data_IF_501784935680
#
_entry.id   IF_501784935680
#
_cell.length_a   1.000
_cell.length_b   1.000
_cell.length_c   1.000
_cell.angle_alpha   90.00
_cell.angle_beta   90.00
_cell.angle_gamma   90.00
#
_symmetry.space_group_name_H-M   'P 1'
#
loop_
_entity.id
_entity.type
_entity.pdbx_description
1 polymer ?
#
# COMPACT_ATOMS: atom_id res chain seq x y z
N UNK A 1 3.54 -6.02 26.07
CA UNK A 1 4.41 -6.06 24.65
C UNK A 1 3.51 -5.94 23.89
N UNK A 2 3.78 -4.77 22.94
CA UNK A 2 3.41 -5.13 21.51
C UNK A 2 3.27 -6.56 20.86
N UNK A 3 2.47 -6.93 20.22
CA UNK A 3 2.49 -8.26 19.76
C UNK A 3 2.45 -8.70 17.93
N UNK A 4 3.48 -9.35 17.53
CA UNK A 4 2.89 -9.20 15.94
C UNK A 4 1.48 -9.80 15.48
N UNK A 5 0.89 -9.66 14.49
CA UNK A 5 -0.15 -9.74 14.19
C UNK A 5 -0.38 -10.48 12.63
N UNK A 6 -1.31 -11.75 12.52
CA UNK A 6 -1.86 -12.15 11.47
C UNK A 6 -3.03 -12.22 11.36
N UNK A 7 -3.77 -13.01 9.95
CA UNK A 7 -5.48 -13.02 10.23
C UNK A 7 -5.41 -14.86 11.24
N UNK A 8 -6.41 -14.50 11.40
CA UNK A 8 -7.06 -15.68 12.29
C UNK A 8 -7.72 -16.61 11.49
N UNK A 9 -8.51 -16.62 10.48
CA UNK A 9 -8.90 -17.51 9.49
C UNK A 9 -8.89 -16.92 8.01
N UNK A 10 -8.50 -18.09 7.17
CA UNK A 10 -8.78 -17.76 5.69
C UNK A 10 -9.44 -17.05 4.80
N UNK A 11 -9.22 -16.23 4.27
CA UNK A 11 -10.60 -15.52 3.53
C UNK A 11 -10.00 -15.31 2.38
N UNK A 12 -11.18 -15.07 1.17
CA UNK A 12 -10.75 -15.73 -0.56
C UNK A 12 -11.64 -14.61 -1.12
N UNK A 13 -11.39 -14.15 -1.64
CA UNK A 13 -11.98 -12.82 -2.87
C UNK A 13 -11.73 -13.17 -3.87
N UNK A 14 -12.65 -13.04 -5.00
CA UNK A 14 -12.26 -12.92 -6.50
C UNK A 14 -12.37 -11.05 -7.47
N UNK A 15 -11.65 -10.75 -8.00
CA UNK A 15 -11.49 -9.77 -9.00
C UNK A 15 -11.20 -9.70 -10.37
N UNK A 16 -10.39 -8.63 -11.24
CA UNK A 16 -10.10 -8.28 -12.14
C UNK A 16 -8.68 -7.77 -11.90
N UNK A 17 -7.66 -7.83 -12.70
CA UNK A 17 -6.55 -7.32 -12.76
C UNK A 17 -6.77 -5.89 -13.11
N UNK A 18 -6.52 -4.49 -13.19
CA UNK A 18 -6.16 -3.41 -13.96
C UNK A 18 -5.71 -3.60 -14.93
N UNK A 19 -4.27 -3.80 -14.94
CA UNK A 19 -3.39 -3.66 -15.88
C UNK A 19 -3.91 -5.41 -17.55
N UNK A 20 -4.06 -6.69 -16.77
CA UNK A 20 -4.48 -7.66 -17.29
C UNK A 20 -5.74 -7.98 -17.71
N UNK A 21 -6.70 -7.12 -16.71
CA UNK A 21 -8.36 -7.21 -17.05
C UNK A 21 -8.48 -8.90 -17.25
N UNK A 22 -7.75 -9.67 -16.39
CA UNK A 22 -7.76 -11.22 -15.99
C UNK A 22 -9.12 -11.45 -14.38
N UNK A 23 -9.31 -12.35 -14.37
CA UNK A 23 -10.02 -12.97 -13.48
C UNK A 23 -8.81 -13.41 -12.62
N UNK A 24 -8.91 -13.26 -11.28
CA UNK A 24 -7.99 -13.19 -10.10
C UNK A 24 -8.77 -13.88 -9.24
N UNK A 25 -7.94 -14.98 -8.56
CA UNK A 25 -8.82 -15.45 -7.39
C UNK A 25 -7.53 -15.33 -6.03
N UNK A 26 -7.96 -14.57 -5.03
CA UNK A 26 -7.36 -14.00 -4.16
C UNK A 26 -7.17 -14.40 -2.70
N UNK A 27 -6.62 -15.48 -2.54
CA UNK A 27 -6.55 -16.17 -0.42
C UNK A 27 -5.79 -15.58 -0.09
N UNK A 28 -6.33 -14.80 1.36
CA UNK A 28 -5.16 -14.25 2.17
C UNK A 28 -5.10 -15.39 3.38
N UNK A 29 -4.12 -15.86 3.92
CA UNK A 29 -3.72 -17.09 5.10
C UNK A 29 -3.15 -16.67 6.03
N UNK A 30 -3.47 -16.76 7.22
CA UNK A 30 -2.58 -16.58 8.32
C UNK A 30 -1.13 -17.05 7.81
N UNK A 31 -0.08 -16.73 8.57
CA UNK A 31 1.46 -17.14 8.72
C UNK A 31 2.24 -17.10 9.95
N UNK A 32 3.13 -17.94 10.07
CA UNK A 32 3.99 -18.15 11.22
C UNK A 32 4.28 -16.89 11.95
N UNK A 33 4.84 -16.79 13.11
CA UNK A 33 5.87 -15.52 13.32
C UNK A 33 6.69 -15.15 12.53
N UNK A 34 7.68 -14.39 12.11
CA UNK A 34 8.21 -13.48 12.00
C UNK A 34 8.62 -13.83 10.11
N UNK A 35 7.09 -14.70 9.45
CA UNK A 35 7.35 -14.82 8.13
C UNK A 35 6.97 -13.71 7.26
N UNK A 36 6.31 -12.54 7.88
CA UNK A 36 6.38 -11.51 7.10
C UNK A 36 5.31 -11.47 5.98
N UNK A 37 5.49 -10.52 5.07
CA UNK A 37 4.23 -10.57 4.16
C UNK A 37 4.93 -11.13 2.70
N UNK A 38 4.13 -12.41 2.12
CA UNK A 38 4.44 -13.44 1.46
C UNK A 38 3.80 -13.39 0.20
N UNK A 39 3.36 -13.30 -1.30
CA UNK A 39 3.02 -13.17 -1.89
C UNK A 39 3.33 -14.67 -2.31
N UNK A 40 2.37 -15.71 -2.99
CA UNK A 40 2.42 -16.57 -3.39
C UNK A 40 1.87 -16.98 -4.98
N UNK A 41 2.32 -17.17 -6.14
CA UNK A 41 2.06 -17.84 -7.14
C UNK A 41 1.73 -19.09 -7.37
N UNK A 42 0.18 -19.21 -7.13
CA UNK A 42 -0.78 -20.95 -6.95
C UNK A 42 -0.84 -21.20 -7.97
N UNK A 43 -1.12 -20.39 -9.53
CA UNK A 43 -1.22 -21.02 -10.72
C UNK A 43 -0.05 -21.37 -11.46
N UNK A 44 1.01 -21.63 -11.51
CA UNK A 44 2.49 -22.11 -11.53
C UNK A 44 2.72 -23.69 -11.33
N UNK A 45 3.19 -24.22 -12.30
CA UNK A 45 3.56 -25.79 -11.59
C UNK A 45 3.97 -25.95 -10.29
N UNK A 46 4.93 -24.88 -10.44
CA UNK A 46 5.81 -24.73 -8.77
C UNK A 46 5.08 -23.76 -8.20
N UNK A 47 4.71 -23.62 -7.14
CA UNK A 47 4.54 -22.39 -6.60
C UNK A 47 5.77 -21.31 -6.01
N UNK A 48 5.51 -20.22 -6.57
CA UNK A 48 6.33 -19.19 -6.40
C UNK A 48 6.38 -18.38 -5.53
N UNK A 49 6.96 -18.41 -4.07
CA UNK A 49 6.99 -17.61 -2.83
C UNK A 49 7.74 -15.83 -3.29
N UNK A 50 7.15 -14.71 -2.78
CA UNK A 50 8.07 -13.59 -3.38
C UNK A 50 7.65 -13.07 -1.77
N UNK A 51 8.73 -12.37 -0.70
CA UNK A 51 8.44 -11.66 0.21
C UNK A 51 8.40 -10.14 -0.47
N UNK A 52 7.46 -9.85 0.16
CA UNK A 52 7.60 -8.32 -0.01
C UNK A 52 8.40 -7.41 0.95
N UNK A 53 9.64 -7.25 -0.03
CA UNK A 53 10.40 -6.55 0.15
C UNK A 53 11.03 -5.45 -0.33
N UNK A 54 11.81 -4.36 -0.19
CA UNK A 54 12.30 -3.06 -1.44
C UNK A 54 13.17 -4.04 -2.14
N UNK A 55 14.40 -4.68 -2.20
CA UNK A 55 14.87 -5.56 -3.11
C UNK A 55 14.58 -6.60 -3.74
N UNK A 56 12.54 -7.10 -3.62
CA UNK A 56 12.34 -8.07 -4.79
C UNK A 56 11.38 -7.30 -5.80
N UNK A 57 11.37 -5.51 -5.25
CA UNK A 57 10.77 -4.81 -6.23
C UNK A 57 11.48 -4.44 -7.62
N UNK A 58 10.82 -5.08 -9.17
CA UNK A 58 12.10 -5.68 -10.36
C UNK A 58 11.11 -4.08 -10.94
N UNK A 59 9.92 -3.72 -11.02
CA UNK A 59 9.25 -3.15 -11.77
C UNK A 59 8.10 -2.16 -11.28
N UNK A 60 8.12 -0.84 -11.37
CA UNK A 60 7.49 0.31 -10.92
C UNK A 60 6.68 1.30 -11.73
N UNK A 61 6.40 0.83 -13.21
CA UNK A 61 5.37 1.64 -13.86
C UNK A 61 4.50 1.41 -13.80
N UNK A 62 3.64 2.36 -13.29
CA UNK A 62 2.48 2.18 -13.53
C UNK A 62 1.66 1.48 -11.74
N UNK A 63 2.50 0.64 -11.34
CA UNK A 63 2.21 -0.36 -10.43
C UNK A 63 3.82 -0.75 -9.28
N UNK A 64 3.45 -1.17 -8.09
CA UNK A 64 4.63 -1.67 -7.48
C UNK A 64 4.57 -3.07 -7.90
N UNK A 65 5.75 -3.58 -8.25
CA UNK A 65 5.68 -5.04 -8.84
C UNK A 65 6.88 -5.79 -7.98
N UNK A 66 6.40 -6.83 -7.72
CA UNK A 66 7.69 -8.05 -7.09
C UNK A 66 8.26 -8.87 -8.31
N UNK A 67 9.25 -9.17 -8.60
CA UNK A 67 10.17 -10.20 -9.17
C UNK A 67 11.21 -11.11 -8.29
N UNK A 68 11.01 -11.73 -9.44
CA UNK A 68 12.01 -13.30 -8.61
C UNK A 68 12.11 -13.94 -9.92
N UNK A 69 13.11 -13.98 -10.33
CA UNK A 69 13.80 -14.29 -11.79
C UNK A 69 12.52 -14.32 -12.90
N UNK A 70 11.84 -14.93 -13.56
CA UNK A 70 10.77 -14.74 -14.34
C UNK A 70 9.26 -14.53 -13.83
N UNK A 71 8.78 -14.60 -12.78
CA UNK A 71 7.84 -14.23 -11.76
C UNK A 71 7.11 -12.90 -11.28
N UNK A 72 6.23 -12.61 -11.67
CA UNK A 72 5.73 -10.84 -11.49
C UNK A 72 4.81 -11.14 -10.63
N UNK A 73 4.45 -10.37 -9.62
CA UNK A 73 3.39 -9.72 -9.05
C UNK A 73 3.19 -8.61 -9.23
N UNK A 74 2.94 -7.87 -10.00
CA UNK A 74 1.48 -6.15 -9.81
C UNK A 74 0.94 -6.25 -9.05
N UNK A 75 0.45 -4.51 -8.96
CA UNK A 75 -0.63 -3.66 -8.13
C UNK A 75 -0.37 -4.02 -6.47
N UNK A 76 0.51 -4.61 -6.35
CA UNK A 76 0.72 -4.65 -4.62
C UNK A 76 0.31 -3.54 -3.59
N UNK A 77 0.66 -2.56 -3.81
CA UNK A 77 0.61 -1.64 -3.12
C UNK A 77 -0.82 -1.49 -2.25
N UNK A 78 -2.27 -1.26 -2.67
CA UNK A 78 -3.28 -1.12 -2.38
C UNK A 78 -3.55 -2.73 -1.14
N UNK A 79 -3.17 -3.72 -1.62
CA UNK A 79 -3.55 -4.58 -0.54
C UNK A 79 -1.99 -4.70 0.62
N UNK A 80 -1.04 -4.38 0.19
CA UNK A 80 -0.03 -3.77 1.28
C UNK A 80 -0.17 -2.54 2.24
N UNK A 81 -1.47 -1.67 1.33
CA UNK A 81 -1.42 -0.47 2.58
C UNK A 81 -2.83 -0.89 3.71
N UNK A 82 -3.81 -2.11 3.31
CA UNK A 82 -4.63 -2.33 4.25
C UNK A 82 -3.80 -3.46 5.20
N UNK A 83 -2.99 -3.78 4.90
CA UNK A 83 -1.75 -4.71 5.62
C UNK A 83 -0.98 -3.80 6.87
N UNK A 84 -0.55 -3.15 5.96
CA UNK A 84 -0.16 -1.56 6.89
C UNK A 84 -1.18 -1.03 8.20
N UNK A 85 -2.30 -0.58 7.31
CA UNK A 85 -3.17 0.23 7.96
C UNK A 85 -3.55 -0.71 9.31
N UNK A 86 -4.08 -2.02 9.46
CA UNK A 86 -4.21 -2.71 10.31
C UNK A 86 -3.74 -3.87 11.32
N UNK A 87 -1.78 -3.34 10.71
CA UNK A 87 -0.69 -3.83 11.57
C UNK A 87 -0.47 -5.46 11.16
N UNK A 88 -1.08 -6.01 10.19
CA UNK A 88 -0.63 -7.29 9.82
C UNK A 88 0.71 -7.07 9.44
N UNK A 89 1.86 -8.38 10.37
CA UNK A 89 2.89 -8.46 10.88
C UNK A 89 3.27 -9.72 9.29
N UNK A 90 2.40 -10.78 9.24
CA UNK A 90 2.59 -12.28 9.06
C UNK A 90 1.25 -12.70 8.18
N UNK A 91 1.53 -12.74 6.95
CA UNK A 91 0.20 -13.15 5.98
C UNK A 91 0.67 -14.05 4.52
N UNK A 92 0.34 -14.75 4.17
CA UNK A 92 0.57 -15.58 3.09
C UNK A 92 -0.65 -14.90 2.17
N UNK A 93 -0.14 -14.51 0.92
CA UNK A 93 -1.17 -14.11 -0.29
C UNK A 93 -1.24 -14.79 -1.29
N UNK A 94 -1.72 -15.45 -1.88
CA UNK A 94 -2.01 -16.43 -2.69
C UNK A 94 -3.26 -15.61 -3.77
N UNK A 95 -2.34 -16.16 -5.54
CA UNK A 95 -3.09 -15.61 -6.25
C UNK A 95 -2.31 -16.32 -7.71
N UNK A 96 -3.88 -16.30 -8.12
CA UNK A 96 -4.10 -17.15 -9.41
C UNK A 96 -3.40 -16.38 -10.85
N UNK A 97 -2.86 -15.15 -10.64
CA UNK A 97 -2.26 -14.67 -11.81
C UNK A 97 -1.24 -13.62 -11.44
N UNK A 98 -0.55 -12.73 -12.26
CA UNK A 98 0.45 -12.18 -11.96
C UNK A 98 0.39 -11.01 -11.57
N UNK A 99 -1.25 -10.43 -11.08
CA UNK A 99 -1.35 -9.05 -10.86
C UNK A 99 -2.14 -9.28 -9.69
N UNK A 100 -2.48 -8.69 -8.77
CA UNK A 100 -3.21 -8.07 -7.10
C UNK A 100 -4.70 -8.16 -7.64
N UNK A 101 -5.83 -8.53 -7.95
CA UNK A 101 -7.02 -7.74 -8.15
C UNK A 101 -7.31 -6.33 -7.31
N UNK A 102 -7.92 -5.16 -8.59
CA UNK A 102 -7.27 -4.08 -8.64
C UNK A 102 -8.99 -4.07 -7.26
N UNK A 103 -10.18 -4.76 -7.19
CA UNK A 103 -11.58 -4.49 -6.51
C UNK A 103 -12.20 -3.13 -7.00
N UNK A 104 -12.40 -2.54 -5.84
CA UNK A 104 -12.85 -1.14 -6.07
C UNK A 104 -11.92 0.21 -6.29
N UNK A 105 -10.46 -0.20 -6.50
CA UNK A 105 -9.36 0.93 -6.67
C UNK A 105 -9.22 1.27 -5.41
N UNK A 106 -9.13 0.99 -4.59
CA UNK A 106 -8.74 1.27 -3.48
C UNK A 106 -8.80 0.02 -2.45
N UNK A 107 -8.02 0.90 -0.74
CA UNK A 107 -7.59 -0.53 0.15
C UNK A 107 -8.75 -0.70 0.84
N UNK A 108 -10.07 -0.09 0.14
CA UNK A 108 -11.13 -0.66 1.54
C UNK A 108 -11.30 -1.96 1.01
N UNK A 109 -11.64 -2.93 0.30
CA UNK A 109 -12.09 -4.21 0.03
C UNK A 109 -10.82 -4.59 0.58
N UNK A 110 -9.63 -4.61 0.65
CA UNK A 110 -8.81 -5.87 1.54
C UNK A 110 -8.71 -5.31 2.96
N UNK A 111 -9.18 -4.12 3.28
CA UNK A 111 -9.41 -3.88 4.85
C UNK A 111 -10.80 -4.54 5.41
N UNK A 112 -11.42 -4.88 4.57
CA UNK A 112 -13.10 -5.36 4.72
C UNK A 112 -12.66 -7.07 4.97
N UNK A 113 -11.63 -7.09 3.91
CA UNK A 113 -11.33 -8.96 4.12
C UNK A 113 -10.93 -8.92 5.17
N UNK A 114 -9.82 -8.49 5.02
CA UNK A 114 -8.72 -8.77 6.75
C UNK A 114 -9.71 -8.45 7.99
N UNK A 115 -10.73 -7.88 8.11
CA UNK A 115 -11.40 -7.74 9.69
C UNK A 115 -12.06 -8.71 9.27
N UNK A 116 -12.51 -9.03 8.31
CA UNK A 116 -13.65 -10.33 7.90
C UNK A 116 -13.10 -11.56 8.27
N UNK A 117 -11.78 -11.92 8.08
CA UNK A 117 -10.94 -13.40 8.51
C UNK A 117 -10.61 -12.88 10.01
N UNK A 118 -10.40 -11.90 10.73
CA UNK A 118 -10.35 -11.30 12.24
C UNK A 118 -8.60 -11.75 12.02
N UNK A 119 -8.36 -11.08 13.45
CA UNK A 119 -7.02 -10.65 13.32
C UNK A 119 -6.59 -11.51 14.84
N UNK A 120 -5.25 -12.24 14.79
CA UNK A 120 -4.89 -12.84 15.73
C UNK A 120 -3.63 -12.40 16.34
N UNK A 121 -2.87 -11.91 17.39
CA UNK A 121 -1.84 -11.49 18.43
C UNK A 121 -1.51 -12.74 18.24
N UNK A 122 -0.17 -13.31 17.82
CA UNK A 122 0.83 -14.02 18.26
C UNK A 122 1.41 -13.99 18.86
N UNK A 123 2.74 -14.37 19.71
CA UNK A 123 3.54 -15.01 20.80
C UNK A 123 5.03 -14.45 20.32
N UNK A 124 5.00 -13.35 19.78
CA UNK A 124 6.25 -12.55 19.11
C UNK A 124 6.28 -10.80 19.57
N UNK A 125 7.21 -10.12 19.91
CA UNK A 125 7.21 -9.32 19.71
C UNK A 125 7.23 -8.65 18.46
N UNK A 126 6.06 -7.12 18.45
CA UNK A 126 6.04 -6.31 17.01
C UNK A 126 7.28 -5.40 16.78
N UNK A 127 7.94 -5.59 15.62
CA UNK A 127 8.97 -4.72 15.60
C UNK A 127 8.82 -3.89 14.93
N UNK A 128 9.04 -2.38 14.74
CA UNK A 128 9.25 -1.53 14.11
C UNK A 128 10.37 -0.51 13.73
N UNK A 129 10.65 0.09 12.89
CA UNK A 129 11.65 0.71 11.76
C UNK A 129 11.63 2.16 12.24
N UNK A 130 12.10 2.01 13.32
CA UNK A 130 12.37 4.39 13.74
C UNK A 130 13.98 4.93 12.74
N UNK A 131 13.03 5.63 12.22
CA UNK A 131 13.81 6.77 11.56
C UNK A 131 15.00 8.06 12.48
N UNK A 132 16.02 7.55 12.33
CA UNK A 132 16.78 8.32 13.49
C UNK A 132 17.50 9.96 12.93
N UNK A 133 17.71 9.29 11.62
CA UNK A 133 18.05 10.98 10.79
C UNK A 133 17.63 10.98 9.53
N UNK A 134 17.57 12.43 9.04
CA UNK A 134 16.76 12.57 7.40
C UNK A 134 17.34 11.52 6.25
N UNK A 135 16.40 11.20 5.80
CA UNK A 135 16.76 10.24 4.59
C UNK A 135 16.33 10.80 3.47
N UNK A 136 16.53 11.70 2.38
CA UNK A 136 16.16 12.21 1.28
C UNK A 136 16.67 11.62 -0.52
N UNK A 137 15.63 11.39 -1.60
CA UNK A 137 16.01 11.26 -2.61
C UNK A 137 15.39 12.01 -3.95
N UNK A 138 15.80 11.70 -4.62
CA UNK A 138 15.49 12.97 -5.53
C UNK A 138 15.42 12.73 -6.99
N UNK A 139 14.34 12.73 -7.83
CA UNK A 139 14.42 12.34 -9.52
C UNK A 139 13.91 13.58 -10.01
N UNK A 140 14.07 14.80 -10.66
CA UNK A 140 14.11 15.78 -11.33
C UNK A 140 13.57 16.84 -10.22
N UNK A 141 11.99 17.39 -10.25
CA UNK A 141 11.24 17.92 -9.43
C UNK A 141 10.85 17.12 -8.46
N UNK A 142 11.13 16.00 -8.29
CA UNK A 142 10.57 15.31 -7.40
C UNK A 142 11.33 14.65 -6.34
N UNK A 143 10.52 14.78 -5.21
CA UNK A 143 11.11 14.61 -3.68
C UNK A 143 10.52 13.22 -3.29
N UNK A 144 11.19 12.49 -2.51
CA UNK A 144 10.91 11.46 -1.24
C UNK A 144 11.81 11.58 -0.12
N UNK A 145 11.22 11.76 1.14
CA UNK A 145 11.73 11.92 2.32
C UNK A 145 11.31 11.31 3.48
N UNK A 146 12.49 10.72 4.06
CA UNK A 146 11.98 10.38 5.29
C UNK A 146 12.79 11.51 6.42
N UNK A 147 11.80 11.66 7.57
CA UNK A 147 12.57 12.81 9.39
C UNK A 147 12.00 11.75 10.27
N UNK A 148 12.79 11.84 11.17
CA UNK A 148 12.37 11.61 12.72
C UNK A 148 11.01 12.17 12.98
N UNK A 149 10.35 11.22 13.06
CA UNK A 149 9.00 11.51 13.99
C UNK A 149 8.71 10.89 15.29
N UNK A 150 8.29 10.93 16.12
CA UNK A 150 7.29 10.68 17.36
C UNK A 150 6.06 9.82 16.86
N UNK A 151 6.09 8.88 15.90
CA UNK A 151 4.46 8.42 15.19
C UNK A 151 5.12 7.81 14.05
N UNK A 152 4.25 7.89 13.16
CA UNK A 152 4.09 7.40 11.81
C UNK A 152 3.50 8.58 11.06
N UNK A 153 3.70 9.82 10.19
CA UNK A 153 3.42 10.73 9.97
C UNK A 153 3.54 10.33 8.23
N UNK A 154 2.44 10.85 7.23
CA UNK A 154 2.74 10.59 5.74
C UNK A 154 2.02 12.10 5.17
N UNK A 155 3.03 12.43 4.82
CA UNK A 155 2.55 13.83 3.54
C UNK A 155 2.74 13.57 2.25
N UNK A 156 1.86 14.26 1.31
CA UNK A 156 2.05 13.91 -0.12
C UNK A 156 1.62 15.48 -0.61
N UNK A 157 2.35 15.36 -1.59
CA UNK A 157 1.83 16.57 -2.50
C UNK A 157 1.72 16.24 -4.14
N UNK A 158 0.77 16.05 -4.54
CA UNK A 158 0.45 16.35 -6.19
C UNK A 158 0.51 17.79 -6.47
N UNK A 159 1.09 17.50 -7.87
CA UNK A 159 0.77 18.94 -8.99
C UNK A 159 0.58 18.36 -10.06
N UNK A 160 -1.16 18.67 -10.54
CA UNK A 160 -1.39 18.76 -11.79
C UNK A 160 -2.43 20.02 -12.49
N UNK A 161 -1.40 20.12 -13.52
CA UNK A 161 -2.53 21.61 -14.38
C UNK A 161 -3.50 20.78 -14.87
N UNK A 162 -5.04 20.82 -13.71
CA UNK A 162 -5.79 20.02 -14.64
C UNK A 162 -7.23 21.26 -14.12
N UNK A 163 -8.15 21.61 -14.57
CA UNK A 163 -9.36 21.74 -14.01
C UNK A 163 -9.85 21.83 -12.84
N UNK A 164 -9.98 20.36 -12.52
CA UNK A 164 -10.56 19.82 -11.26
C UNK A 164 -9.53 19.51 -9.97
N UNK A 165 -8.16 19.30 -10.58
CA UNK A 165 -6.82 19.88 -9.53
C UNK A 165 -7.00 21.58 -8.62
N UNK A 166 -7.32 22.09 -9.27
CA UNK A 166 -7.53 23.86 -9.18
C UNK A 166 -8.57 23.78 -8.40
N UNK A 167 -9.59 23.09 -8.20
CA UNK A 167 -10.31 23.42 -6.91
C UNK A 167 -10.84 22.35 -6.04
N UNK A 168 -9.78 21.09 -6.08
CA UNK A 168 -9.48 20.51 -5.20
C UNK A 168 -7.85 20.76 -4.27
N UNK A 169 -7.63 20.03 -2.79
CA UNK A 169 -6.76 20.03 -2.29
C UNK A 169 -5.60 19.12 -2.67
N UNK A 170 -4.25 19.71 -3.15
CA UNK A 170 -3.32 18.94 -3.84
C UNK A 170 -2.02 18.55 -3.18
N UNK A 171 -2.33 18.87 -1.83
CA UNK A 171 -1.73 18.27 -0.51
C UNK A 171 -2.31 18.02 0.69
N UNK A 172 -1.83 16.77 0.93
CA UNK A 172 -2.60 16.27 2.81
C UNK A 172 -1.56 15.37 3.54
N UNK A 173 -1.78 15.58 4.57
CA UNK A 173 -0.92 14.97 5.30
C UNK A 173 -1.69 14.23 6.64
N UNK A 174 -1.55 12.95 6.61
CA UNK A 174 -1.75 11.95 7.71
C UNK A 174 -1.20 11.73 9.20
N UNK A 175 -2.03 11.68 10.08
CA UNK A 175 -0.87 11.21 11.26
C UNK A 175 -1.31 10.00 11.41
N UNK A 176 -0.97 8.80 11.60
CA UNK A 176 -1.54 7.22 11.24
C UNK A 176 -1.85 7.01 12.24
N UNK A 177 -2.75 6.26 12.18
CA UNK A 177 -3.20 5.52 13.53
C UNK A 177 -4.48 4.34 12.73
N UNK A 178 -4.70 2.82 12.81
CA UNK A 178 -5.81 2.21 12.40
C UNK A 178 -6.90 3.23 12.11
N UNK A 179 -7.71 3.92 12.98
CA UNK A 179 -8.80 4.65 12.69
C UNK A 179 -8.02 5.63 11.85
N UNK A 180 -7.23 6.39 11.98
CA UNK A 180 -6.99 7.47 10.46
C UNK A 180 -7.24 7.22 9.49
N UNK A 181 -6.36 5.87 9.15
CA UNK A 181 -6.24 5.11 7.77
C UNK A 181 -7.83 4.78 7.60
N UNK A 182 -7.90 4.26 8.57
CA UNK A 182 -9.51 3.38 7.69
C UNK A 182 -10.98 4.52 7.37
N UNK A 183 -11.02 5.50 8.23
CA UNK A 183 -11.71 6.84 8.03
C UNK A 183 -11.58 7.44 7.11
N UNK A 184 -10.25 7.98 6.54
CA UNK A 184 -9.85 9.08 5.80
C UNK A 184 -8.93 8.73 4.80
N UNK A 185 -8.39 7.67 4.68
CA UNK A 185 -7.35 7.32 3.59
C UNK A 185 -7.26 5.54 3.07
N UNK A 186 -8.32 5.19 3.47
CA UNK A 186 -8.52 3.58 2.79
C UNK A 186 -9.25 3.28 1.86
N UNK A 187 -9.91 4.29 1.49
CA UNK A 187 -11.33 4.28 0.26
C UNK A 187 -11.08 5.40 -0.81
N UNK A 188 -10.23 5.53 -0.93
CA UNK A 188 -9.20 6.79 -1.94
C UNK A 188 -9.17 5.95 -3.07
N UNK A 189 -9.59 6.07 -4.10
CA UNK A 189 -9.81 5.65 -5.09
C UNK A 189 -8.26 5.92 -6.29
N UNK A 190 -7.24 4.78 -7.01
CA UNK A 190 -7.04 5.21 -8.18
C UNK A 190 -7.68 5.98 -8.94
N UNK A 191 -6.84 7.06 -9.77
CA UNK A 191 -7.56 7.70 -11.09
C UNK A 191 -6.51 7.41 -12.51
N UNK A 192 -6.85 8.20 -13.08
CA UNK A 192 -6.61 8.05 -14.25
C UNK A 192 -7.11 9.30 -15.51
N UNK A 193 -6.37 9.73 -16.26
CA UNK A 193 -6.86 10.49 -17.66
C UNK A 193 -7.59 9.74 -18.48
N UNK A 194 -8.89 10.04 -19.43
CA UNK A 194 -8.79 9.44 -19.91
C UNK A 194 -8.09 9.25 -21.24
N UNK A 195 -7.62 10.32 -22.17
CA UNK A 195 -6.74 9.99 -22.86
C UNK A 195 -5.52 9.38 -22.68
N UNK A 196 -5.04 9.25 -21.46
CA UNK A 196 -3.62 8.27 -20.81
C UNK A 196 -4.05 7.09 -20.77
N UNK A 197 -5.33 6.68 -20.64
CA UNK A 197 -5.68 5.16 -20.61
C UNK A 197 -5.96 4.91 -21.74
N UNK A 198 -6.43 5.57 -22.61
CA UNK A 198 -6.40 5.19 -23.95
C UNK A 198 -5.38 5.55 -24.48
N UNK A 199 -4.32 5.54 -24.07
CA UNK A 199 -2.57 4.98 -24.64
C UNK A 199 -2.48 3.68 -23.98
N UNK A 200 -2.76 3.96 -23.07
CA UNK A 200 -2.69 2.23 -22.40
C UNK A 200 -3.25 1.06 -22.56
N UNK A 201 -4.29 1.40 -22.97
CA UNK A 201 -5.23 0.22 -24.14
C UNK A 201 -4.60 -0.16 -24.81
N UNK A 202 -4.17 0.95 -26.28
CA UNK A 202 -3.35 0.42 -26.99
C UNK A 202 -2.11 -0.44 -26.73
N UNK A 203 -1.46 -0.19 -25.68
CA UNK A 203 -0.48 -0.95 -25.28
C UNK A 203 -1.14 -2.31 -24.59
N UNK A 204 -1.95 -2.94 -24.29
CA UNK A 204 -2.76 -3.87 -23.86
C UNK A 204 -2.30 -3.88 -22.77
N UNK A 205 -2.61 -2.50 -21.95
CA UNK A 205 -2.72 -2.02 -20.33
C UNK A 205 -4.01 -1.34 -19.92
N UNK A 206 -4.21 -1.35 -18.49
CA UNK A 206 -5.43 -0.93 -18.11
C UNK A 206 -6.79 -1.36 -18.69
N UNK A 207 -6.60 -2.85 -19.11
CA UNK A 207 -7.50 -3.74 -19.59
C UNK A 207 -8.62 -3.84 -18.66
N UNK A 208 -8.90 -3.89 -17.02
CA UNK A 208 -9.81 -4.32 -16.45
C UNK A 208 -10.12 -2.74 -15.88
N UNK A 209 -9.51 -1.76 -16.12
CA UNK A 209 -9.83 -0.36 -15.59
C UNK A 209 -11.39 0.17 -15.96
N UNK A 210 -12.41 0.31 -15.10
CA UNK A 210 -13.78 0.96 -15.69
C UNK A 210 -13.81 2.06 -14.28
N UNK A 211 -14.88 2.59 -14.63
CA UNK A 211 -15.56 3.69 -13.81
C UNK A 211 -16.00 3.21 -12.39
N UNK A 212 -15.82 1.67 -11.93
CA UNK A 212 -16.29 0.97 -10.95
C UNK A 212 -14.70 1.02 -10.29
N UNK A 213 -13.66 0.59 -10.52
CA UNK A 213 -12.63 0.80 -10.07
C UNK A 213 -11.17 2.37 -10.32
N UNK A 214 -12.26 2.78 -10.67
CA UNK A 214 -10.88 4.20 -10.69
C UNK A 214 -11.91 5.66 -10.89
N UNK A 215 -11.23 6.48 -10.59
CA UNK A 215 -11.69 7.96 -10.63
C UNK A 215 -11.13 8.76 -11.80
N UNK A 216 -11.58 8.79 -12.73
CA UNK A 216 -11.72 8.80 -14.40
C UNK A 216 -12.21 10.27 -14.75
N UNK A 217 -11.05 10.80 -15.40
CA UNK A 217 -11.16 12.67 -15.64
C UNK A 217 -10.85 13.06 -17.09
N UNK A 218 -11.64 13.16 -17.40
CA UNK A 218 -11.45 13.92 -19.19
C UNK A 218 -10.86 15.20 -18.95
N UNK A 219 -10.93 16.31 -20.23
CA UNK A 219 -9.99 17.64 -20.14
C UNK A 219 -10.71 18.78 -18.90
N UNK A 220 -12.09 18.64 -18.49
CA UNK A 220 -12.50 19.25 -17.48
C UNK A 220 -13.35 18.53 -16.16
N UNK A 221 -13.83 17.56 -16.20
CA UNK A 221 -14.15 17.07 -14.78
C UNK A 221 -14.17 15.24 -14.81
N UNK A 222 -14.55 14.81 -13.78
CA UNK A 222 -14.55 13.63 -13.11
C UNK A 222 -15.90 13.28 -13.78
N UNK A 223 -15.93 11.81 -14.68
CA UNK A 223 -16.16 11.14 -15.24
C UNK A 223 -17.30 10.26 -14.58
N UNK A 224 -16.78 9.84 -13.31
CA UNK A 224 -17.52 9.01 -12.27
C UNK A 224 -18.87 9.72 -11.88
N UNK A 225 -20.24 9.18 -11.80
CA UNK A 225 -21.58 9.71 -11.60
C UNK A 225 -21.40 9.99 -10.13
N UNK A 226 -21.02 9.12 -9.31
CA UNK A 226 -20.86 9.64 -7.77
C UNK A 226 -20.01 10.20 -7.27
N UNK A 227 -19.23 11.17 -8.13
CA UNK A 227 -18.12 11.57 -7.78
C UNK A 227 -17.19 11.29 -6.81
N UNK A 228 -16.60 12.09 -6.19
CA UNK A 228 -15.56 11.70 -5.12
C UNK A 228 -15.79 11.07 -3.96
N UNK A 229 -15.53 10.15 -3.03
CA UNK A 229 -15.48 9.76 -2.00
C UNK A 229 -14.91 10.82 -0.80
N UNK A 230 -13.74 11.77 -1.65
CA UNK A 230 -13.40 12.57 -0.54
C UNK A 230 -12.67 13.74 -1.45
N UNK A 231 -13.60 15.18 -0.52
CA UNK A 231 -12.66 16.25 -1.50
C UNK A 231 -11.83 16.58 -2.14
N UNK A 232 -10.65 15.71 -1.22
CA UNK A 232 -9.26 15.31 -1.20
C UNK A 232 -8.31 13.93 -2.13
N UNK A 233 -9.48 13.14 -2.49
CA UNK A 233 -9.67 11.72 -2.89
C UNK A 233 -7.73 11.75 -3.76
N UNK A 234 -7.62 12.40 -4.62
CA UNK A 234 -6.60 12.10 -5.61
C UNK A 234 -5.20 12.32 -4.53
N UNK A 235 -4.70 13.25 -3.87
CA UNK A 235 -3.80 13.09 -3.01
C UNK A 235 -3.96 12.06 -1.64
N UNK A 236 -5.04 12.08 -1.30
CA UNK A 236 -5.36 10.34 -0.31
C UNK A 236 -4.99 9.36 -1.05
N UNK A 237 -5.22 8.83 -2.40
CA UNK A 237 -4.91 7.83 -3.07
C UNK A 237 -3.59 7.56 -2.82
N UNK A 238 -2.44 9.02 -3.22
CA UNK A 238 -1.25 8.62 -3.00
C UNK A 238 -0.33 8.76 -2.23
N UNK A 239 -1.22 8.67 -0.77
CA UNK A 239 -0.97 8.34 0.73
C UNK A 239 -1.20 7.13 0.81
N UNK A 240 -2.20 6.78 0.32
CA UNK A 240 -2.74 5.16 0.05
C UNK A 240 -1.54 4.43 -0.49
N UNK A 241 -0.85 4.47 -1.36
CA UNK A 241 0.19 4.09 -2.62
C UNK A 241 1.12 4.02 -1.39
N UNK A 242 2.09 5.33 -0.91
CA UNK A 242 3.05 5.64 -0.54
C UNK A 242 3.14 5.20 0.94
N UNK A 243 1.71 4.39 1.52
CA UNK A 243 1.67 3.62 3.10
C UNK A 243 1.91 2.21 2.56
N UNK A 244 1.46 1.51 1.48
CA UNK A 244 1.36 0.43 0.95
C UNK A 244 3.28 -0.14 0.36
N UNK A 245 4.14 0.98 -0.83
CA UNK A 245 5.07 0.97 -0.79
C UNK A 245 6.43 1.27 0.18
N UNK A 246 5.65 2.23 0.95
CA UNK A 246 6.33 1.80 2.60
C UNK A 246 6.26 0.77 3.63
N UNK A 247 5.51 -0.28 2.98
CA UNK A 247 5.20 -1.36 4.18
C UNK A 247 5.92 -2.43 3.65
N UNK A 248 6.81 -2.53 2.53
CA UNK A 248 7.81 -3.36 1.75
C UNK A 248 9.13 -3.49 2.59
N UNK A 249 9.16 -2.31 3.90
CA UNK A 249 10.08 -2.61 4.86
C UNK A 249 9.93 -3.68 5.91
N UNK A 250 8.63 -4.32 5.49
CA UNK A 250 8.70 -5.71 6.55
C UNK A 250 8.07 -5.04 8.00
N UNK A 251 8.51 -4.21 7.88
CA UNK A 251 7.90 -3.55 9.50
C UNK A 251 6.85 -1.97 9.57
N UNK A 252 6.28 -1.94 10.70
CA UNK A 252 5.31 -0.49 10.90
C UNK A 252 6.69 0.75 10.82
N UNK A 253 6.59 1.85 10.43
CA UNK A 253 7.48 2.98 10.16
C UNK A 253 7.11 3.55 11.55
N UNK A 254 8.09 4.30 12.42
CA UNK A 254 8.23 5.29 13.06
C UNK A 254 8.95 6.32 12.43
N UNK A 255 8.56 7.41 12.32
CA UNK A 255 9.19 8.45 11.13
C UNK A 255 8.14 9.18 11.06
N UNK A 256 8.36 10.25 10.21
CA UNK A 256 7.90 11.29 8.92
C UNK A 256 8.22 10.55 7.58
N UNK A 257 7.23 10.17 6.73
CA UNK A 257 7.11 10.30 5.24
C UNK A 257 6.59 11.51 4.21
N UNK A 258 7.44 12.33 3.74
CA UNK A 258 6.93 13.60 2.67
C UNK A 258 7.29 12.80 1.33
N UNK A 259 6.82 12.83 0.59
CA UNK A 259 6.17 13.05 -0.97
C UNK A 259 5.95 14.17 -1.88
N UNK A 260 7.01 14.75 -2.45
CA UNK A 260 6.66 15.86 -3.49
C UNK A 260 6.75 15.21 -4.99
N UNK A 261 5.14 15.23 -5.49
CA UNK A 261 5.22 14.68 -6.63
C UNK A 261 6.01 13.16 -6.96
N UNK A 262 6.14 12.16 -5.94
CA UNK A 262 6.66 10.82 -5.54
C UNK A 262 5.84 9.78 -6.49
N UNK A 263 6.48 8.60 -6.85
CA UNK A 263 5.70 7.79 -6.97
C UNK A 263 6.49 6.19 -6.60
N UNK A 264 5.96 4.91 -7.30
CA UNK A 264 6.16 3.88 -6.65
C UNK A 264 8.22 3.71 -6.85
N UNK A 265 8.70 4.13 -7.84
CA UNK A 265 10.04 4.49 -8.49
C UNK A 265 11.03 5.27 -7.44
N UNK A 266 10.93 6.03 -7.20
CA UNK A 266 11.38 6.80 -5.84
C UNK A 266 10.78 6.48 -4.65
N UNK A 267 9.56 6.07 -4.34
CA UNK A 267 9.36 5.38 -2.61
C UNK A 267 10.40 4.13 -2.68
N UNK A 268 10.64 3.68 -3.39
CA UNK A 268 11.48 2.40 -3.62
C UNK A 268 12.50 2.60 -3.51
N UNK A 269 13.16 3.70 -4.16
CA UNK A 269 14.84 4.56 -4.26
C UNK A 269 14.97 4.88 -2.59
N UNK A 270 13.79 5.50 -1.85
CA UNK A 270 13.76 6.16 -1.01
C UNK A 270 14.15 4.81 0.26
N UNK A 271 13.34 3.58 0.03
CA UNK A 271 13.32 2.50 0.67
C UNK A 271 14.67 1.82 1.32
N UNK A 272 15.44 1.82 -0.22
CA UNK A 272 16.88 1.01 -0.50
C UNK A 272 17.57 2.40 0.08
N UNK A 273 17.59 3.19 0.03
CA UNK A 273 18.56 4.37 0.23
C UNK A 273 18.77 4.52 2.09
N UNK A 274 17.26 4.33 2.56
CA UNK A 274 17.24 4.00 4.27
C UNK A 274 17.86 2.47 4.68
N UNK A 275 17.43 1.40 3.83
CA UNK A 275 18.12 0.21 3.72
C UNK A 275 20.14 0.06 3.91
N UNK A 276 20.03 0.99 3.37
CA UNK A 276 21.62 1.43 2.97
C UNK A 276 22.58 2.03 4.12
N UNK A 277 22.02 2.80 5.02
CA UNK A 277 22.28 3.61 5.96
C UNK A 277 21.68 3.05 7.15
N UNK A 278 22.46 2.08 7.94
CA UNK A 278 22.25 1.83 9.25
C UNK A 278 22.04 2.68 10.07
N UNK A 279 22.97 3.63 10.11
CA UNK A 279 23.16 4.99 11.07
C UNK A 279 21.99 5.66 11.00
N UNK A 280 21.19 5.48 9.76
CA UNK A 280 19.64 6.33 9.56
C UNK A 280 18.16 5.72 10.35
N UNK A 281 18.39 4.73 10.76
CA UNK A 281 17.44 3.79 11.20
C UNK A 281 17.84 3.02 12.72
N UNK A 282 16.99 2.48 12.89
CA UNK A 282 17.04 0.71 14.06
C UNK A 282 15.42 0.82 14.35
N UNK A 283 15.86 -0.44 14.75
CA UNK A 283 14.72 -1.89 14.86
C UNK A 283 14.22 -1.34 16.64
N UNK A 284 12.89 -1.19 16.96
CA UNK A 284 12.73 -1.45 17.99
C UNK A 284 11.28 -2.19 18.64
N UNK A 285 11.13 -2.40 19.88
CA UNK A 285 10.17 -3.08 20.22
C UNK A 285 9.32 -2.36 21.45
N UNK A 286 8.57 -2.84 21.82
CA UNK A 286 7.71 -1.77 23.26
C UNK A 286 7.08 -3.14 23.78
N UNK A 287 7.47 -3.13 24.97
CA UNK A 287 6.55 -3.67 26.10
C UNK A 287 5.01 -3.21 26.51
N UNK A 288 5.35 -2.58 26.63
CA UNK A 288 3.78 -1.61 27.07
C UNK A 288 3.12 -0.51 25.54
N UNK A 289 2.18 -1.16 25.45
CA UNK A 289 1.34 -0.54 24.70
C UNK A 289 1.25 1.46 24.26
N UNK A 290 1.00 1.71 25.89
CA UNK A 290 0.94 3.18 25.88
C UNK A 290 2.31 3.80 25.67
N UNK A 291 3.30 2.91 25.20
CA UNK A 291 4.87 3.37 24.75
C UNK A 291 4.80 3.57 23.32
N UNK A 292 4.18 3.06 22.90
CA UNK A 292 4.45 3.13 21.06
C UNK A 292 3.60 4.05 20.99
N UNK A 293 4.01 4.87 19.94
CA UNK A 293 3.97 6.03 19.46
C UNK A 293 2.53 6.01 18.06
N UNK A 294 2.30 5.02 18.13
CA UNK A 294 1.50 4.28 16.81
C UNK A 294 0.33 3.30 17.53
N UNK A 295 -0.97 3.88 17.23
CA UNK A 295 -1.68 3.09 17.52
C UNK A 295 -2.86 2.06 16.62
N UNK A 296 -2.57 0.77 16.98
CA UNK A 296 -3.12 0.13 15.89
C UNK A 296 -4.76 -0.30 16.96
N UNK A 297 -6.07 -0.75 16.32
CA UNK A 297 -6.91 -1.26 16.68
C UNK A 297 -6.70 -2.67 17.41
N UNK A 298 -7.32 -2.77 18.64
CA UNK A 298 -7.41 -3.84 19.40
C UNK A 298 -8.14 -5.32 18.48
N UNK A 299 -7.91 -5.90 18.43
CA UNK A 299 -8.75 -6.90 18.41
C UNK A 299 -9.79 -7.55 18.92
N UNK A 300 -11.28 -7.01 18.28
CA UNK A 300 -12.29 -7.49 19.01
C UNK A 300 -12.01 -8.71 19.62
N UNK A 301 -12.28 -8.75 20.57
CA UNK A 301 -12.43 -10.36 21.45
C UNK A 301 -13.85 -10.97 20.95
N UNK A 302 -13.60 -12.09 20.21
CA UNK A 302 -14.35 -12.98 19.89
C UNK A 302 -15.32 -13.91 20.95
N UNK A 303 -16.27 -12.82 21.44
CA UNK A 303 -17.41 -13.87 22.86
C UNK A 303 -17.30 -15.11 22.45
#
# INVERSE_FOLDING_TARGET
>A
MIRQRTLKNVIRATGVGLHTGEKIYLTLRPAPVDTGIVFCRVDLDTVVQIKARPENVGDTRLSTTLVHEDVRISTIEHLLSAMAGLGIDNAYIDLSAAEVPIMDGSAGPFVFLIQSAGIEEQNAPKRFIRIKRPVQVEDDDKVARFEPFDGFKVGFTIEFDHPVFKSNTQHSEIDFSTTSFVKEVSRARTFGFMHEIEQLRERELALGGSLDNAVVLDEYRVLNEDGLRYRDEFVKHKILDAIGDLYLLGHSLIGAFSGYKSGHALNNTLLRALMADESAWEEVTFNDVNEAPISFLQPVPVS
#
